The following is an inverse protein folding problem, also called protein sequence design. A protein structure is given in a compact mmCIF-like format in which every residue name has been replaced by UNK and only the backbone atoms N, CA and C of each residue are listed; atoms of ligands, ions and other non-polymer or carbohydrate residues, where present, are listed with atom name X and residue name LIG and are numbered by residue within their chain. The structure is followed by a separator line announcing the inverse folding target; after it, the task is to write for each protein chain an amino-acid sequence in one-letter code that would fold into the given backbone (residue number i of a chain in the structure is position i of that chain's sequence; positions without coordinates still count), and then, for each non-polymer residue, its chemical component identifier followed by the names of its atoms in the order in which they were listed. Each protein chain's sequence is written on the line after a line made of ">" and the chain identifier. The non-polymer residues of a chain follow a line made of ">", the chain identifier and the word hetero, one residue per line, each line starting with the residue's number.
data_IF_414749485941
#
_entry.id   IF_414749485941
#
_cell.length_a   1.000
_cell.length_b   1.000
_cell.length_c   1.000
_cell.angle_alpha   90.00
_cell.angle_beta   90.00
_cell.angle_gamma   90.00
#
_symmetry.space_group_name_H-M   'P 1'
#
loop_
_entity.id
_entity.type
_entity.pdbx_description
1 polymer ?
#
# COMPACT_ATOMS: atom_id res chain seq x y z
N UNK A 1 12.42 3.54 -11.73
CA UNK A 1 10.86 3.93 -11.80
C UNK A 1 11.09 4.64 -10.47
N UNK A 2 9.63 5.76 -10.47
CA UNK A 2 9.19 6.15 -8.94
C UNK A 2 7.92 5.95 -8.86
N UNK A 3 7.44 5.56 -7.68
CA UNK A 3 6.25 4.58 -6.71
C UNK A 3 5.56 5.52 -6.07
N UNK A 4 4.65 5.59 -6.26
CA UNK A 4 3.71 6.73 -5.40
C UNK A 4 2.30 5.39 -4.33
N UNK A 5 2.73 4.99 -3.54
CA UNK A 5 1.11 4.05 -3.08
C UNK A 5 0.51 4.97 -2.15
N UNK A 6 -0.83 4.11 -2.51
CA UNK A 6 -2.20 5.13 -1.88
C UNK A 6 -2.32 3.90 -1.30
N UNK A 7 -3.07 3.96 0.21
CA UNK A 7 -4.02 3.32 0.77
C UNK A 7 -5.09 2.92 0.21
N UNK A 8 -5.65 1.72 -0.41
CA UNK A 8 -6.86 1.39 -0.82
C UNK A 8 -8.12 1.74 -0.24
N UNK A 9 -9.19 2.16 -1.06
CA UNK A 9 -10.43 2.24 -0.64
C UNK A 9 -11.12 0.77 -0.16
N UNK A 10 -10.67 0.06 -0.74
CA UNK A 10 -11.10 -1.90 -1.01
C UNK A 10 -10.72 -2.74 0.49
N UNK A 11 -9.90 -1.79 0.82
CA UNK A 11 -9.46 -2.79 2.39
C UNK A 11 -9.83 -1.68 3.50
N UNK A 12 -11.14 -0.85 3.20
CA UNK A 12 -12.07 0.01 4.51
C UNK A 12 -13.22 -0.46 4.36
N UNK A 13 -13.64 -0.42 5.53
CA UNK A 13 -15.19 -0.90 5.54
C UNK A 13 -15.53 0.29 6.30
N UNK A 14 -17.44 0.31 6.28
CA UNK A 14 -18.07 0.93 6.70
C UNK A 14 -18.38 0.81 8.22
N UNK A 15 -18.49 -0.69 8.43
CA UNK A 15 -18.47 -0.94 9.95
C UNK A 15 -17.25 -0.57 10.77
N UNK A 16 -17.55 -0.47 12.03
CA UNK A 16 -16.23 0.02 12.51
C UNK A 16 -15.34 0.63 11.89
N UNK A 17 -15.49 1.90 11.89
CA UNK A 17 -14.16 2.73 10.84
C UNK A 17 -12.92 2.79 11.42
N UNK A 18 -12.65 2.59 12.69
CA UNK A 18 -12.29 2.64 13.39
C UNK A 18 -10.66 1.25 13.34
N UNK A 19 -11.35 0.70 12.84
CA UNK A 19 -10.31 -0.88 12.34
C UNK A 19 -9.45 -0.11 11.07
N UNK A 20 -10.25 1.01 10.41
CA UNK A 20 -9.77 0.85 8.98
C UNK A 20 -7.86 1.61 9.16
N UNK A 21 -7.98 2.54 10.80
CA UNK A 21 -6.40 3.14 11.05
C UNK A 21 -5.82 1.59 11.66
N UNK A 22 -6.11 0.79 12.04
CA UNK A 22 -5.25 -0.32 11.97
C UNK A 22 -4.64 -0.73 10.51
N UNK A 23 -5.72 -0.67 9.46
CA UNK A 23 -5.25 -1.34 7.98
C UNK A 23 -4.53 -0.15 7.38
N UNK A 24 -4.50 0.93 7.48
CA UNK A 24 -4.05 1.93 6.76
C UNK A 24 -2.64 2.47 7.50
N UNK A 25 -2.56 2.00 8.32
CA UNK A 25 -0.97 2.27 9.19
C UNK A 25 -0.24 0.85 8.54
N UNK A 26 -1.00 -0.16 9.07
CA UNK A 26 -0.16 -1.64 8.20
C UNK A 26 0.15 -1.53 6.81
N UNK A 27 -0.76 -0.70 5.69
CA UNK A 27 -0.80 -0.71 4.39
C UNK A 27 0.66 0.12 4.29
N UNK A 28 0.76 1.60 4.91
CA UNK A 28 1.44 2.55 5.05
C UNK A 28 3.27 2.14 5.48
N UNK A 29 3.09 1.21 6.77
CA UNK A 29 4.18 0.27 7.07
C UNK A 29 4.78 -0.37 5.73
N UNK A 30 4.04 -1.48 5.33
CA UNK A 30 4.51 -2.72 4.26
C UNK A 30 5.16 -1.00 3.11
N UNK A 31 4.31 -0.45 2.49
CA UNK A 31 4.57 0.82 1.47
C UNK A 31 6.01 1.17 2.07
N UNK A 32 6.24 1.78 2.97
CA UNK A 32 7.57 2.44 3.81
C UNK A 32 8.86 1.32 3.28
N UNK A 33 8.65 -0.12 4.04
CA UNK A 33 9.16 -1.35 4.17
C UNK A 33 9.76 -1.56 2.66
N UNK A 34 8.67 -1.51 1.74
CA UNK A 34 9.27 -2.03 0.60
C UNK A 34 9.16 -0.74 -0.71
N UNK A 35 10.03 0.30 -0.14
CA UNK A 35 10.37 1.31 -1.01
C UNK A 35 9.72 1.84 -1.44
N UNK A 36 8.42 2.43 -1.30
CA UNK A 36 8.18 3.57 -2.14
C UNK A 36 8.24 4.66 -2.02
N UNK A 37 8.58 5.48 -2.64
CA UNK A 37 9.17 6.83 -3.14
C UNK A 37 8.75 7.72 -2.44
N UNK A 38 6.83 7.40 -2.73
CA UNK A 38 6.05 8.54 -2.03
C UNK A 38 4.73 7.75 -1.60
N UNK A 39 4.12 7.98 -0.05
CA UNK A 39 3.12 7.78 1.10
C UNK A 39 1.99 8.36 0.67
N UNK A 40 0.32 7.93 0.00
CA UNK A 40 -0.20 8.45 0.83
C UNK A 40 -1.48 7.66 1.66
N UNK A 41 -1.50 7.76 3.09
CA UNK A 41 -2.55 7.55 3.85
C UNK A 41 -4.02 8.19 3.84
N UNK A 42 -4.99 7.97 3.14
CA UNK A 42 -6.49 7.92 3.17
C UNK A 42 -7.08 7.92 4.34
N UNK A 43 -7.92 9.07 5.31
CA UNK A 43 -8.74 9.04 6.30
C UNK A 43 -9.36 7.78 6.61
N UNK A 44 -9.84 7.28 7.71
CA UNK A 44 -10.32 6.49 7.92
C UNK A 44 -11.27 6.21 8.07
N UNK A 45 -12.48 7.58 7.83
CA UNK A 45 -13.53 7.46 7.89
C UNK A 45 -13.62 8.17 6.27
N UNK A 46 -12.88 8.00 5.55
CA UNK A 46 -13.25 8.63 3.76
C UNK A 46 -14.46 7.45 3.24
N UNK A 47 -14.67 6.31 3.72
CA UNK A 47 -15.67 5.43 3.10
C UNK A 47 -17.27 5.72 3.44
N UNK A 48 -16.99 6.35 4.62
CA UNK A 48 -18.86 7.72 5.03
C UNK A 48 -18.62 9.09 4.67
N UNK A 49 -18.06 9.61 3.67
CA UNK A 49 -18.13 10.66 3.67
C UNK A 49 -16.88 11.28 3.93
N UNK A 50 -17.19 12.49 3.50
CA UNK A 50 -16.20 13.90 3.10
C UNK A 50 -15.31 13.58 4.55
N UNK A 51 -14.05 13.39 4.78
CA UNK A 51 -13.51 13.28 5.80
C UNK A 51 -13.22 14.21 6.95
N UNK A 52 -13.58 13.85 8.30
CA UNK A 52 -13.41 15.04 9.30
C UNK A 52 -12.23 15.64 9.42
N UNK A 53 -11.52 16.98 10.36
CA UNK A 53 -10.65 16.96 10.79
C UNK A 53 -9.89 15.91 11.91
N UNK A 54 -10.38 14.85 12.61
CA UNK A 54 -9.98 14.22 13.12
C UNK A 54 -9.13 13.02 11.98
N UNK A 55 -9.74 13.06 11.13
CA UNK A 55 -9.11 11.51 10.33
C UNK A 55 -8.89 12.18 9.42
N UNK A 56 -8.54 13.22 8.47
CA UNK A 56 -7.03 13.50 7.67
C UNK A 56 -5.78 13.64 9.18
N UNK A 57 -6.10 14.12 10.17
CA UNK A 57 -4.53 14.45 11.18
C UNK A 57 -4.15 13.00 11.46
N UNK A 58 -5.01 11.79 11.41
CA UNK A 58 -4.59 10.58 11.98
C UNK A 58 -3.65 10.30 10.72
N UNK A 59 -4.34 10.46 9.38
CA UNK A 59 -3.77 9.72 8.12
C UNK A 59 -2.42 10.23 8.20
N UNK A 60 -2.25 12.04 8.59
CA UNK A 60 -1.18 11.64 8.17
C UNK A 60 0.32 11.99 9.48
N UNK A 61 -0.60 11.92 10.66
CA UNK A 61 0.27 11.18 11.81
C UNK A 61 0.84 10.05 11.80
N UNK A 62 0.00 8.87 11.05
CA UNK A 62 0.53 7.64 10.70
C UNK A 62 1.84 7.68 9.69
N UNK A 63 2.29 8.74 9.04
CA UNK A 63 3.08 8.35 8.13
C UNK A 63 4.28 9.00 9.18
N UNK A 64 4.47 10.41 9.56
CA UNK A 64 5.30 10.92 10.66
C UNK A 64 5.54 10.11 12.33
N UNK A 65 4.70 9.32 12.05
CA UNK A 65 5.40 8.06 13.74
C UNK A 65 5.74 6.67 13.20
N UNK A 66 5.43 6.69 11.79
CA UNK A 66 6.38 5.58 11.02
C UNK A 66 8.00 6.41 10.99
N UNK A 67 8.09 7.57 10.08
CA UNK A 67 9.47 7.96 10.24
C UNK A 67 10.41 8.78 11.13
N UNK A 68 9.13 9.46 12.16
CA UNK A 68 9.88 9.72 13.54
C UNK A 68 9.98 8.74 14.30
N UNK A 69 9.50 8.06 14.62
CA UNK A 69 9.25 7.41 15.82
C UNK A 69 9.75 6.05 15.77
N UNK A 70 8.80 5.26 14.84
CA UNK A 70 9.15 4.02 14.33
C UNK A 70 10.60 3.90 13.57
N UNK A 71 11.40 5.22 13.12
CA UNK A 71 12.42 4.77 12.32
C UNK A 71 12.70 4.12 11.16
N UNK A 72 11.58 3.76 10.54
CA UNK A 72 11.69 2.92 9.31
C UNK A 72 12.18 3.66 8.34
N UNK A 73 12.87 4.68 8.32
CA UNK A 73 13.17 5.09 7.01
C UNK A 73 14.90 5.14 7.03
N UNK A 74 15.48 5.16 8.62
CA UNK A 74 16.92 5.12 8.96
C UNK A 74 18.00 3.69 8.52
N UNK A 75 17.28 2.68 7.86
CA UNK A 75 17.92 1.93 6.54
C UNK A 75 17.41 2.15 5.42
N UNK A 76 18.21 1.96 4.93
CA UNK A 76 17.54 1.06 3.49
C UNK A 76 17.69 -0.13 2.91
N UNK A 77 16.43 -0.69 2.61
CA UNK A 77 15.97 -1.65 2.14
C UNK A 77 15.83 -2.39 3.64
N UNK A 78 15.25 -1.84 4.78
CA UNK A 78 14.83 -2.52 5.80
C UNK A 78 14.64 -4.23 5.88
N UNK A 79 14.17 -4.91 4.62
CA UNK A 79 13.74 -6.18 4.63
C UNK A 79 15.32 -7.11 3.78
N UNK A 80 15.67 -6.36 3.31
CA UNK A 80 16.75 -6.92 2.31
C UNK A 80 18.06 -7.39 3.25
N UNK A 81 17.88 -8.88 2.46
CA UNK A 81 18.46 -9.95 2.84
C UNK A 81 18.17 -11.18 4.01
N UNK A 82 16.95 -10.95 4.75
CA UNK A 82 16.10 -11.60 4.63
C UNK A 82 15.71 -12.73 4.16
N UNK A 83 15.69 -14.08 3.92
CA UNK A 83 15.99 -15.16 3.15
C UNK A 83 14.39 -15.47 3.05
N UNK A 84 13.45 -15.11 3.68
CA UNK A 84 12.57 -15.40 3.72
C UNK A 84 11.48 -14.23 2.85
N UNK A 85 11.99 -12.72 2.65
CA UNK A 85 11.34 -11.84 1.79
C UNK A 85 11.75 -12.08 0.43
N UNK A 86 13.56 -12.11 0.36
CA UNK A 86 13.89 -12.65 -0.94
C UNK A 86 13.36 -13.54 -1.65
N UNK A 87 12.76 -14.75 -0.96
CA UNK A 87 12.57 -15.97 -2.20
C UNK A 87 11.39 -15.98 -2.49
N UNK A 88 10.11 -14.82 -1.44
CA UNK A 88 8.74 -14.67 -1.60
C UNK A 88 8.85 -13.39 -2.75
N UNK A 89 9.56 -12.83 -2.60
CA UNK A 89 9.50 -11.33 -3.86
C UNK A 89 9.84 -12.14 -5.33
N UNK A 90 10.70 -13.37 -5.28
CA UNK A 90 10.83 -13.80 -6.73
C UNK A 90 9.61 -14.74 -6.97
N UNK A 91 9.25 -15.62 -5.82
CA UNK A 91 8.45 -16.56 -6.20
C UNK A 91 6.69 -15.43 -6.86
N UNK A 92 7.13 -14.24 -6.49
CA UNK A 92 5.80 -13.28 -6.78
C UNK A 92 6.18 -12.65 -8.02
N UNK A 93 7.40 -12.29 -8.34
CA UNK A 93 7.76 -11.80 -9.53
C UNK A 93 7.62 -12.84 -11.03
N UNK A 94 7.85 -14.10 -9.92
CA UNK A 94 7.53 -15.32 -11.36
C UNK A 94 6.23 -15.14 -11.72
N UNK A 95 5.78 -15.46 -11.05
CA UNK A 95 3.69 -15.48 -10.80
C UNK A 95 3.16 -14.38 -11.34
N UNK A 96 3.79 -13.05 -10.95
CA UNK A 96 3.10 -11.93 -11.91
C UNK A 96 3.54 -11.63 -13.40
N UNK A 97 5.17 -12.47 -13.53
CA UNK A 97 5.36 -12.91 -14.72
C UNK A 97 4.36 -13.28 -15.56
N UNK A 98 4.50 -14.56 -15.19
CA UNK A 98 3.64 -15.41 -15.91
C UNK A 98 1.90 -14.78 -16.14
N UNK A 99 1.93 -14.33 -15.32
CA UNK A 99 -0.17 -13.47 -15.37
C UNK A 99 0.21 -12.23 -16.56
N UNK A 100 1.50 -11.67 -16.17
CA UNK A 100 1.88 -10.44 -17.45
C UNK A 100 1.80 -11.08 -18.78
N UNK A 101 2.69 -12.43 -19.20
CA UNK A 101 2.32 -12.81 -20.23
C UNK A 101 1.03 -13.49 -21.03
N UNK A 102 0.24 -13.91 -19.93
CA UNK A 102 -0.98 -14.31 -20.13
C UNK A 102 -1.85 -13.41 -20.70
N UNK A 103 -1.96 -11.91 -20.30
CA UNK A 103 -2.90 -10.89 -20.65
C UNK A 103 -1.81 -10.30 -21.77
N UNK A 104 -1.06 -10.03 -22.20
CA UNK A 104 -0.26 -9.84 -23.42
C UNK A 104 -0.43 -10.81 -24.44
N UNK A 105 -0.60 -12.16 -24.57
CA UNK A 105 -1.12 -12.97 -25.45
C UNK A 105 -2.42 -13.37 -25.49
N UNK A 106 -3.24 -12.11 -24.72
CA UNK A 106 -4.80 -12.13 -25.04
C UNK A 106 -4.79 -10.98 -25.61
N UNK A 107 -3.72 -10.23 -26.05
CA UNK A 107 -3.91 -9.23 -26.59
C UNK A 107 -3.81 -7.24 -25.67
N UNK A 108 -3.32 -8.12 -24.93
CA UNK A 108 -2.89 -6.68 -23.93
C UNK A 108 -4.17 -6.19 -22.93
N UNK A 109 -4.14 -5.03 -21.88
CA UNK A 109 -5.05 -4.99 -20.93
C UNK A 109 -6.09 -4.01 -22.14
N UNK A 110 -7.16 -4.84 -22.94
CA UNK A 110 -7.97 -3.60 -23.65
C UNK A 110 -8.99 -2.96 -22.56
N UNK A 111 -9.94 -2.18 -23.23
CA UNK A 111 -10.89 -1.32 -22.59
C UNK A 111 -11.91 -1.80 -21.58
N UNK A 112 -11.86 -3.83 -21.67
CA UNK A 112 -12.71 -4.20 -20.67
C UNK A 112 -11.69 -4.59 -19.13
N UNK A 113 -10.67 -4.04 -19.06
CA UNK A 113 -10.10 -3.41 -17.64
C UNK A 113 -10.36 -2.16 -16.69
N UNK A 114 -11.05 -1.69 -17.52
CA UNK A 114 -11.40 -0.18 -16.86
C UNK A 114 -13.10 -0.01 -16.39
N UNK A 115 -13.57 -1.27 -16.02
CA UNK A 115 -15.06 -1.69 -15.71
C UNK A 115 -15.26 -2.32 -14.49
N UNK A 116 -13.74 -2.90 -13.68
CA UNK A 116 -14.34 -3.85 -13.16
C UNK A 116 -14.16 -2.99 -11.19
#
# INVERSE_FOLDING_TARGET
>A
MRTHAVTSLRMFTREDPWVNVLRSTLAAFGASVGGADAITVLPYDTVLGLPERLGRRLARNTQILLADESNVGRVTDPGGGSWYLESLTDEVAEAVWARFQEVERAGGAGDDVAGA
#
